data_IF_191055312018
#
_entry.id   IF_191055312018
#
_cell.length_a   1.000
_cell.length_b   1.000
_cell.length_c   1.000
_cell.angle_alpha   90.00
_cell.angle_beta   90.00
_cell.angle_gamma   90.00
#
_symmetry.space_group_name_H-M   'P 1'
#
loop_
_entity.id
_entity.type
_entity.pdbx_description
1 polymer ?
#
# COMPACT_ATOMS: atom_id res chain seq x y z
N UNK A 1 -35.59 -11.01 -38.33
CA UNK A 1 -34.77 -9.87 -38.36
C UNK A 1 -35.21 -8.70 -37.34
N UNK A 2 -36.08 -7.39 -36.83
CA UNK A 2 -36.13 -6.37 -36.48
C UNK A 2 -35.67 -6.98 -34.60
N UNK A 3 -36.48 -7.94 -34.52
CA UNK A 3 -36.21 -8.96 -32.83
C UNK A 3 -34.69 -8.92 -31.96
N UNK A 4 -34.20 -9.53 -32.97
CA UNK A 4 -32.60 -10.17 -33.28
C UNK A 4 -31.56 -8.95 -32.69
N UNK A 5 -31.58 -7.81 -33.41
CA UNK A 5 -31.05 -6.41 -33.36
C UNK A 5 -30.98 -5.92 -32.29
N UNK A 6 -32.52 -6.18 -31.27
CA UNK A 6 -32.34 -5.35 -30.37
C UNK A 6 -32.02 -6.20 -28.93
N UNK A 7 -31.95 -7.27 -29.36
CA UNK A 7 -30.95 -8.23 -28.13
C UNK A 7 -29.48 -8.47 -28.12
N UNK A 8 -29.22 -8.20 -29.54
CA UNK A 8 -27.66 -7.61 -29.52
C UNK A 8 -27.23 -6.19 -28.93
N UNK A 9 -28.20 -5.47 -29.05
CA UNK A 9 -28.03 -4.31 -28.67
C UNK A 9 -27.67 -3.97 -27.02
N UNK A 10 -29.06 -4.92 -26.61
CA UNK A 10 -29.35 -5.11 -25.14
C UNK A 10 -27.95 -6.05 -24.13
N UNK A 11 -27.31 -6.90 -25.27
CA UNK A 11 -26.84 -7.57 -24.55
C UNK A 11 -25.04 -7.06 -24.46
N UNK A 12 -25.00 -6.30 -25.13
CA UNK A 12 -23.29 -5.40 -25.13
C UNK A 12 -23.10 -4.41 -24.32
N UNK A 13 -24.80 -4.05 -23.34
CA UNK A 13 -24.68 -2.73 -22.95
C UNK A 13 -24.55 -2.93 -21.55
N UNK A 14 -24.63 -4.07 -20.48
CA UNK A 14 -24.78 -4.61 -19.46
C UNK A 14 -22.89 -4.43 -19.10
N UNK A 15 -22.66 -5.35 -19.99
CA UNK A 15 -21.02 -5.67 -19.43
C UNK A 15 -20.02 -5.05 -19.53
N UNK A 16 -20.37 -3.31 -20.36
CA UNK A 16 -19.30 -2.62 -20.24
C UNK A 16 -19.08 -1.26 -19.09
N UNK A 17 -20.46 -1.45 -18.76
CA UNK A 17 -20.36 -0.23 -17.46
C UNK A 17 -19.90 -0.92 -16.10
N UNK A 18 -20.07 -2.52 -16.19
CA UNK A 18 -19.18 -2.83 -14.89
C UNK A 18 -18.31 -3.28 -15.02
N UNK A 19 -17.36 -3.21 -16.15
CA UNK A 19 -16.12 -3.85 -16.44
C UNK A 19 -15.12 -2.42 -16.53
N UNK A 20 -15.48 -1.64 -16.49
CA UNK A 20 -14.96 -0.07 -16.44
C UNK A 20 -14.77 0.50 -15.19
N UNK A 21 -15.47 -0.44 -14.35
CA UNK A 21 -15.60 0.21 -12.62
C UNK A 21 -14.84 -0.83 -12.17
N UNK A 22 -14.80 -1.77 -12.27
CA UNK A 22 -14.20 -3.26 -12.04
C UNK A 22 -12.54 -3.00 -12.14
N UNK A 23 -11.66 -3.14 -13.36
CA UNK A 23 -10.85 -2.67 -13.50
C UNK A 23 -10.25 -1.03 -12.66
N UNK A 24 -10.76 -0.46 -13.18
CA UNK A 24 -10.46 0.99 -11.95
C UNK A 24 -10.65 0.70 -10.48
N UNK A 25 -11.28 0.26 -9.66
CA UNK A 25 -11.26 -0.51 -8.65
C UNK A 25 -10.25 -1.41 -7.76
N UNK A 26 -9.79 -2.08 -9.07
CA UNK A 26 -8.40 -3.20 -9.12
C UNK A 26 -7.20 -2.64 -9.40
N UNK A 27 -7.36 -1.36 -10.23
CA UNK A 27 -6.03 -0.75 -10.58
C UNK A 27 -6.02 0.73 -9.23
N UNK A 28 -6.73 0.71 -8.40
CA UNK A 28 -6.53 1.58 -7.33
C UNK A 28 -6.02 0.51 -5.69
N UNK A 29 -6.50 -0.20 -6.19
CA UNK A 29 -6.37 -0.99 -4.91
C UNK A 29 -5.16 -1.56 -4.85
N UNK A 30 -4.63 -1.91 -6.73
CA UNK A 30 -3.15 -2.45 -6.42
C UNK A 30 -2.55 -1.68 -6.64
N UNK A 31 -2.91 -0.38 -7.01
CA UNK A 31 -1.57 1.23 -6.63
C UNK A 31 -1.99 1.44 -5.24
N UNK A 32 -2.71 1.02 -4.29
CA UNK A 32 -2.54 1.41 -3.08
C UNK A 32 -1.77 1.13 -2.59
N UNK A 33 -1.70 -0.89 -2.54
CA UNK A 33 -0.56 -1.15 -1.99
C UNK A 33 0.96 -0.99 -2.43
N UNK A 34 0.79 -0.99 -3.47
CA UNK A 34 2.13 -0.71 -4.03
C UNK A 34 2.44 0.39 -3.85
N UNK A 35 1.75 1.57 -3.48
CA UNK A 35 2.20 2.50 -2.93
C UNK A 35 2.79 2.45 -1.54
N UNK A 36 1.73 2.03 -0.64
CA UNK A 36 2.06 2.08 0.98
C UNK A 36 3.65 1.24 0.86
N UNK A 37 3.94 -0.07 0.17
CA UNK A 37 5.02 -0.45 0.90
C UNK A 37 6.32 0.32 0.26
N UNK A 38 6.30 1.37 -1.11
CA UNK A 38 7.23 2.11 -1.10
C UNK A 38 7.08 3.37 -0.50
N UNK A 39 5.82 4.47 0.11
CA UNK A 39 5.82 5.02 0.95
C UNK A 39 6.38 5.20 2.25
N UNK A 40 5.75 3.68 3.11
CA UNK A 40 6.48 3.62 4.39
C UNK A 40 7.84 3.27 4.26
N UNK A 41 8.44 2.57 3.49
CA UNK A 41 9.78 2.00 3.45
C UNK A 41 10.64 3.15 2.83
N UNK A 42 9.94 4.43 2.13
CA UNK A 42 10.68 5.78 1.76
C UNK A 42 10.81 6.52 3.06
N UNK A 43 9.55 7.07 3.39
CA UNK A 43 9.44 8.20 4.50
C UNK A 43 10.02 7.14 5.96
N UNK A 44 10.13 5.66 6.22
CA UNK A 44 10.99 5.37 7.18
C UNK A 44 12.55 5.98 7.16
N UNK A 45 13.41 5.77 5.75
CA UNK A 45 14.64 6.31 5.42
C UNK A 45 14.70 7.31 5.86
N UNK A 46 13.66 8.18 5.42
CA UNK A 46 14.29 9.67 5.29
C UNK A 46 13.55 10.14 6.89
N UNK A 47 13.00 9.17 7.29
CA UNK A 47 12.52 9.62 9.00
C UNK A 47 13.98 9.20 9.61
N UNK A 48 14.56 8.38 9.57
CA UNK A 48 15.90 7.52 10.07
C UNK A 48 17.15 8.15 10.02
N UNK A 49 17.23 8.88 8.17
CA UNK A 49 18.76 9.50 8.54
C UNK A 49 18.34 10.78 8.76
N UNK A 50 17.12 11.53 9.01
CA UNK A 50 16.78 12.61 9.76
C UNK A 50 17.00 12.76 11.06
N UNK A 51 16.72 11.43 12.15
CA UNK A 51 16.71 11.65 13.50
C UNK A 51 18.05 10.56 14.07
N UNK A 52 18.98 10.59 12.85
CA UNK A 52 19.98 9.66 13.23
C UNK A 52 20.81 9.67 14.67
N UNK A 53 20.78 9.11 15.41
CA UNK A 53 21.67 9.04 17.04
C UNK A 53 20.55 9.41 17.80
N UNK A 54 19.22 9.66 17.54
CA UNK A 54 18.17 10.27 18.37
C UNK A 54 17.11 8.94 18.65
N UNK A 55 17.00 7.98 17.88
CA UNK A 55 15.94 7.01 17.97
C UNK A 55 16.49 6.17 19.09
N UNK A 56 15.40 5.48 19.22
CA UNK A 56 15.63 4.56 20.17
C UNK A 56 16.40 3.02 19.93
N UNK A 57 15.95 2.61 18.38
CA UNK A 57 17.60 1.58 17.99
C UNK A 57 18.64 2.35 17.53
N UNK A 58 18.97 3.29 17.58
CA UNK A 58 20.39 4.08 17.79
C UNK A 58 21.04 3.95 18.62
N UNK A 59 20.24 4.11 20.05
CA UNK A 59 20.74 4.48 21.30
C UNK A 59 20.43 3.10 22.47
N UNK A 60 19.45 2.05 21.72
CA UNK A 60 19.65 0.91 23.02
C UNK A 60 20.28 0.13 23.55
N UNK A 61 21.21 0.15 22.54
CA UNK A 61 22.12 -0.82 23.21
C UNK A 61 23.07 -0.08 24.95
N UNK A 62 23.54 1.23 24.63
CA UNK A 62 23.55 1.88 26.01
C UNK A 62 22.85 1.21 27.06
N UNK A 63 21.42 1.50 27.05
CA UNK A 63 20.74 1.20 28.14
C UNK A 63 20.57 -0.31 28.57
N UNK A 64 20.57 -1.12 27.19
CA UNK A 64 20.28 -2.58 28.08
C UNK A 64 21.92 -2.97 28.60
N UNK A 65 23.23 -2.86 28.08
CA UNK A 65 23.87 -2.92 28.49
C UNK A 65 24.47 -2.35 29.73
N UNK A 66 24.24 -1.17 30.14
CA UNK A 66 24.23 -0.56 31.45
C UNK A 66 23.39 -1.15 32.70
N UNK A 67 22.38 -2.16 32.43
CA UNK A 67 21.39 -2.99 32.97
C UNK A 67 21.98 -4.24 32.90
N UNK A 68 22.57 -4.58 32.30
CA UNK A 68 23.02 -6.06 32.46
C UNK A 68 24.46 -5.88 33.50
N UNK A 69 24.69 -4.40 33.81
CA UNK A 69 26.09 -4.24 34.42
C UNK A 69 25.68 -3.74 35.82
N UNK A 70 24.14 -3.75 36.51
CA UNK A 70 24.01 -3.33 37.12
C UNK A 70 22.93 -4.33 38.19
N UNK A 71 22.97 -5.05 37.48
CA UNK A 71 22.67 -6.55 38.49
C UNK A 71 23.46 -7.76 38.40
N UNK A 72 24.98 -7.59 38.13
CA UNK A 72 25.83 -8.42 38.17
C UNK A 72 26.79 -7.10 39.31
#
# INVERSE_FOLDING_TARGET
YRREAESFFFANSRSTVFRRNAVFLSAIFAGAFAFEIGFDAATDRLWDSWNKGRQWKDIKQKYISAGEDEDE
#
